data_IF_325638683119
#
_entry.id   IF_325638683119
#
_cell.length_a   1.000
_cell.length_b   1.000
_cell.length_c   1.000
_cell.angle_alpha   90.00
_cell.angle_beta   90.00
_cell.angle_gamma   90.00
#
_symmetry.space_group_name_H-M   'P 1'
#
loop_
_entity.id
_entity.type
_entity.pdbx_description
1 polymer ?
#
# COMPACT_ATOMS: atom_id res chain seq x y z
N UNK A 1 35.19 -38.80 -5.50
CA UNK A 1 34.21 -38.87 -6.65
C UNK A 1 33.35 -38.09 -5.55
N UNK A 2 32.68 -36.90 -6.32
CA UNK A 2 31.69 -36.02 -6.05
C UNK A 2 30.16 -36.64 -6.16
N UNK A 3 29.50 -37.03 -5.71
CA UNK A 3 28.29 -37.97 -6.41
C UNK A 3 26.99 -36.82 -6.92
N UNK A 4 26.69 -36.41 -8.08
CA UNK A 4 25.95 -35.11 -8.38
C UNK A 4 24.42 -36.28 -7.75
N UNK A 5 23.70 -35.43 -6.94
CA UNK A 5 22.63 -36.36 -6.95
C UNK A 5 21.50 -35.51 -7.66
N UNK A 6 20.66 -36.23 -8.54
CA UNK A 6 19.60 -35.21 -9.66
C UNK A 6 18.47 -35.43 -8.78
N UNK A 7 17.88 -33.90 -8.53
CA UNK A 7 17.15 -33.70 -8.09
C UNK A 7 15.54 -33.57 -9.05
N UNK A 8 14.34 -34.11 -8.98
CA UNK A 8 13.54 -34.58 -9.47
C UNK A 8 12.46 -33.13 -10.16
N UNK A 9 12.86 -31.88 -9.40
CA UNK A 9 12.29 -30.59 -9.86
C UNK A 9 13.36 -29.99 -10.92
N UNK A 10 14.58 -30.67 -11.08
CA UNK A 10 15.31 -29.55 -11.86
C UNK A 10 14.67 -29.60 -13.98
N UNK A 11 14.75 -28.82 -14.20
CA UNK A 11 14.25 -28.87 -15.44
C UNK A 11 15.89 -28.81 -16.58
N UNK A 12 16.33 -29.53 -17.23
CA UNK A 12 17.25 -29.06 -18.20
C UNK A 12 17.22 -28.01 -18.70
N UNK A 13 18.23 -27.15 -18.92
CA UNK A 13 18.92 -25.90 -19.47
C UNK A 13 18.27 -25.38 -21.08
N UNK A 14 18.38 -26.74 -21.29
CA UNK A 14 17.59 -26.75 -22.68
C UNK A 14 16.34 -26.93 -22.82
N UNK A 15 15.84 -26.91 -21.93
CA UNK A 15 14.05 -26.61 -21.71
C UNK A 15 13.63 -25.86 -20.93
N UNK A 16 14.72 -24.89 -20.27
CA UNK A 16 14.18 -23.44 -19.80
C UNK A 16 13.57 -22.63 -20.75
N UNK A 17 12.66 -21.91 -20.81
CA UNK A 17 12.41 -20.59 -21.68
C UNK A 17 13.44 -19.62 -21.67
N UNK A 18 14.21 -19.52 -23.08
CA UNK A 18 15.40 -18.18 -22.93
C UNK A 18 14.77 -16.92 -22.18
N UNK A 19 15.85 -16.23 -21.57
CA UNK A 19 15.36 -15.04 -21.34
C UNK A 19 14.79 -14.10 -21.95
N UNK A 20 15.08 -13.77 -23.26
CA UNK A 20 14.75 -12.93 -24.38
C UNK A 20 13.01 -13.27 -24.60
N UNK A 21 12.76 -14.35 -24.49
CA UNK A 21 11.35 -15.23 -24.78
C UNK A 21 10.79 -14.63 -23.59
N UNK A 22 11.11 -15.10 -22.23
CA UNK A 22 10.11 -14.86 -21.00
C UNK A 22 10.20 -12.80 -20.75
N UNK A 23 10.90 -12.07 -21.61
CA UNK A 23 11.10 -10.59 -21.84
C UNK A 23 10.10 -10.42 -22.32
N UNK A 24 10.56 -10.71 -23.65
CA UNK A 24 9.30 -10.55 -25.08
C UNK A 24 7.89 -10.96 -25.09
N UNK A 25 7.47 -11.55 -23.88
CA UNK A 25 6.39 -12.30 -23.47
C UNK A 25 5.00 -12.09 -23.95
N UNK A 26 5.09 -10.62 -23.87
CA UNK A 26 3.85 -9.56 -23.66
C UNK A 26 3.82 -9.32 -25.40
N UNK A 27 4.63 -9.08 -25.97
CA UNK A 27 5.22 -9.10 -28.07
C UNK A 27 4.54 -9.72 -28.39
N UNK A 28 5.04 -11.60 -27.87
CA UNK A 28 4.51 -12.35 -28.72
C UNK A 28 2.96 -12.90 -28.22
N UNK A 29 2.52 -12.84 -26.85
CA UNK A 29 1.16 -12.77 -27.08
C UNK A 29 0.16 -12.09 -27.65
N UNK A 30 0.86 -10.64 -28.27
CA UNK A 30 -0.12 -9.55 -28.73
C UNK A 30 -0.02 -9.98 -30.48
N UNK A 31 1.56 -10.49 -30.75
CA UNK A 31 1.42 -11.10 -32.13
C UNK A 31 1.00 -12.57 -32.57
N UNK A 32 0.81 -13.44 -31.70
CA UNK A 32 0.17 -14.67 -31.66
C UNK A 32 -1.59 -14.47 -31.66
N UNK A 33 -1.89 -13.11 -30.90
CA UNK A 33 -3.64 -12.54 -30.83
C UNK A 33 -3.57 -11.77 -32.44
N UNK A 34 -2.73 -11.74 -32.89
CA UNK A 34 -3.45 -10.89 -34.41
C UNK A 34 -3.50 -11.77 -35.45
N UNK A 35 -2.23 -13.05 -35.37
CA UNK A 35 -2.81 -14.09 -36.04
C UNK A 35 -3.55 -14.72 -36.43
N UNK A 36 -4.86 -15.26 -35.42
CA UNK A 36 -6.28 -15.52 -35.92
C UNK A 36 -6.85 -14.77 -36.22
N UNK A 37 -6.84 -13.36 -36.18
CA UNK A 37 -7.84 -12.83 -37.20
C UNK A 37 -7.31 -12.57 -38.22
N UNK A 38 -6.30 -13.21 -38.76
CA UNK A 38 -6.22 -12.86 -40.35
C UNK A 38 -6.69 -13.96 -41.11
N UNK A 39 -7.36 -14.96 -40.69
CA UNK A 39 -7.95 -16.52 -41.31
C UNK A 39 -9.58 -16.49 -41.41
N UNK A 40 -9.82 -15.06 -41.17
CA UNK A 40 -11.35 -15.12 -41.26
C UNK A 40 -11.72 -14.35 -42.61
N UNK A 41 -11.68 -14.30 -43.66
CA UNK A 41 -12.64 -12.93 -45.09
C UNK A 41 -13.62 -14.07 -45.75
N UNK A 42 -14.71 -14.08 -45.17
CA UNK A 42 -15.74 -14.49 -46.00
C UNK A 42 -17.06 -13.59 -46.13
N UNK A 43 -17.15 -12.53 -47.11
CA UNK A 43 -18.13 -11.93 -46.99
C UNK A 43 -19.28 -11.78 -46.52
N UNK A 44 -19.88 -9.92 -46.11
CA UNK A 44 -21.23 -9.45 -46.42
C UNK A 44 -20.94 -8.56 -44.79
N UNK A 45 -20.97 -7.10 -45.08
CA UNK A 45 -21.92 -6.15 -44.41
C UNK A 45 -21.89 -6.31 -42.93
N UNK A 46 -20.82 -5.62 -42.47
CA UNK A 46 -21.12 -4.65 -40.87
C UNK A 46 -19.64 -4.54 -40.63
N UNK A 47 -19.71 -3.12 -41.28
CA UNK A 47 -18.26 -2.29 -40.67
C UNK A 47 -18.23 -0.87 -40.11
N UNK A 48 -18.63 -1.07 -38.93
CA UNK A 48 -18.39 -0.14 -37.59
C UNK A 48 -18.25 -0.21 -36.43
N UNK A 49 -18.59 -1.90 -35.52
CA UNK A 49 -18.31 -2.07 -34.38
C UNK A 49 -17.13 -3.29 -34.18
N UNK A 50 -16.72 -3.48 -34.96
CA UNK A 50 -15.65 -4.36 -34.73
C UNK A 50 -14.07 -3.76 -34.32
N UNK A 51 -13.43 -2.45 -35.01
CA UNK A 51 -12.58 -1.58 -34.58
C UNK A 51 -12.67 -0.77 -33.63
N UNK A 52 -13.84 -0.38 -32.88
CA UNK A 52 -14.14 0.23 -31.72
C UNK A 52 -13.80 -0.38 -30.88
N UNK A 53 -14.08 -1.67 -30.76
CA UNK A 53 -13.39 -2.90 -29.63
C UNK A 53 -12.16 -3.55 -29.46
N UNK A 54 -11.38 -3.34 -30.60
CA UNK A 54 -10.11 -4.24 -30.46
C UNK A 54 -9.23 -2.32 -30.24
N UNK A 55 -9.47 -0.70 -30.35
CA UNK A 55 -8.82 0.25 -30.33
C UNK A 55 -9.33 0.79 -28.87
N UNK A 56 -10.44 0.88 -28.28
CA UNK A 56 -11.05 0.93 -27.07
C UNK A 56 -10.55 0.30 -25.68
N UNK A 57 -9.55 -0.87 -26.09
CA UNK A 57 -8.98 -1.65 -24.42
C UNK A 57 -8.18 -0.40 -24.05
N UNK A 58 -7.83 0.60 -24.29
CA UNK A 58 -7.03 1.47 -24.16
C UNK A 58 -7.13 2.64 -23.16
N UNK A 59 -8.32 2.56 -22.79
CA UNK A 59 -9.02 3.96 -22.57
C UNK A 59 -10.51 3.82 -22.03
N UNK A 60 -10.72 2.77 -21.36
CA UNK A 60 -11.70 3.23 -19.89
C UNK A 60 -11.06 4.11 -18.99
N UNK A 61 -11.55 5.40 -18.81
CA UNK A 61 -11.16 6.44 -18.69
C UNK A 61 -10.60 5.82 -17.20
N UNK A 62 -9.34 6.76 -16.93
CA UNK A 62 -8.74 6.64 -15.52
C UNK A 62 -9.78 7.08 -14.62
N UNK A 63 -10.09 8.44 -14.95
CA UNK A 63 -11.52 9.27 -13.98
C UNK A 63 -12.24 7.91 -13.66
N UNK A 64 -12.78 6.55 -14.13
CA UNK A 64 -13.59 6.23 -13.82
C UNK A 64 -13.44 5.45 -12.33
N UNK A 65 -11.63 5.51 -11.94
CA UNK A 65 -11.50 4.56 -10.48
C UNK A 65 -12.12 5.99 -9.61
N UNK A 66 -12.06 7.03 -9.88
CA UNK A 66 -12.30 8.24 -8.76
C UNK A 66 -13.79 8.32 -8.49
N UNK A 67 -13.75 7.04 -7.82
CA UNK A 67 -15.77 6.60 -6.92
C UNK A 67 -15.21 7.54 -5.51
N UNK A 68 -15.72 8.63 -5.55
CA UNK A 68 -15.56 9.58 -3.97
C UNK A 68 -16.74 8.88 -3.10
N UNK A 69 -16.20 8.18 -1.87
CA UNK A 69 -17.28 7.70 -1.31
C UNK A 69 -18.31 8.28 -0.80
N UNK A 70 -19.92 8.36 -0.38
CA UNK A 70 -20.57 9.07 0.46
C UNK A 70 -20.20 8.67 1.93
N UNK A 71 -19.71 9.36 2.97
CA UNK A 71 -19.30 9.19 4.13
C UNK A 71 -20.04 10.20 4.58
N UNK A 72 -20.32 9.56 6.18
CA UNK A 72 -20.99 10.58 7.27
C UNK A 72 -20.14 12.24 7.57
N UNK A 73 -18.58 12.19 7.24
CA UNK A 73 -17.50 13.25 7.60
C UNK A 73 -17.71 13.74 6.15
N UNK A 74 -18.25 13.63 5.07
CA UNK A 74 -17.67 14.29 4.00
C UNK A 74 -17.56 15.96 3.78
N UNK A 75 -18.10 16.42 5.14
CA UNK A 75 -18.54 17.97 5.31
C UNK A 75 -16.97 18.51 5.84
N UNK A 76 -15.97 17.80 6.36
CA UNK A 76 -14.92 17.85 6.61
C UNK A 76 -13.63 18.15 5.82
N UNK A 77 -14.24 17.66 4.65
CA UNK A 77 -13.07 18.29 3.07
C UNK A 77 -13.48 19.43 2.28
N UNK A 78 -12.47 20.07 2.10
CA UNK A 78 -11.12 19.88 2.45
C UNK A 78 -10.68 20.41 3.47
N UNK A 79 -9.68 19.86 4.00
CA UNK A 79 -8.98 20.08 5.00
C UNK A 79 -8.31 21.06 4.83
N UNK A 80 -7.77 21.67 5.98
CA UNK A 80 -6.19 22.89 5.58
C UNK A 80 -5.41 22.25 5.40
N UNK A 81 -4.29 22.60 4.33
CA UNK A 81 -2.64 22.33 4.09
C UNK A 81 -2.00 22.60 5.03
N UNK A 82 -1.39 21.92 6.02
CA UNK A 82 -0.36 21.82 6.49
C UNK A 82 1.16 22.41 6.11
N UNK A 83 1.72 23.61 5.99
CA UNK A 83 2.51 24.11 4.87
C UNK A 83 3.66 23.22 5.34
N UNK A 84 3.73 22.56 6.57
CA UNK A 84 4.82 22.37 7.26
C UNK A 84 5.21 21.11 6.58
N UNK A 85 4.79 20.35 6.02
CA UNK A 85 4.82 19.18 5.43
C UNK A 85 4.55 19.24 3.66
N UNK A 86 5.81 20.11 2.92
CA UNK A 86 5.65 20.27 1.92
C UNK A 86 6.31 19.12 0.98
N UNK A 87 6.48 19.18 -0.47
CA UNK A 87 7.69 17.93 -1.28
C UNK A 87 8.22 19.03 -1.99
N UNK A 88 9.03 18.24 -2.69
CA UNK A 88 10.53 18.91 -3.80
C UNK A 88 9.75 18.12 -5.03
N UNK A 89 8.60 17.69 -5.28
CA UNK A 89 8.51 17.47 -6.85
C UNK A 89 7.25 16.86 -6.92
N UNK A 90 6.62 16.97 -8.41
CA UNK A 90 5.08 17.02 -8.87
C UNK A 90 4.20 16.05 -8.01
N UNK A 91 2.82 16.14 -7.42
CA UNK A 91 2.12 15.50 -7.13
C UNK A 91 1.75 14.62 -8.08
N UNK A 92 1.69 13.09 -7.89
CA UNK A 92 0.70 11.92 -8.85
C UNK A 92 -0.67 12.93 -8.72
N UNK A 93 -0.78 12.16 -10.99
CA UNK A 93 -2.60 12.73 -10.89
C UNK A 93 -3.23 11.50 -9.90
N UNK A 94 -4.28 11.98 -9.49
CA UNK A 94 -5.07 11.07 -8.94
C UNK A 94 -5.95 10.14 -9.75
N UNK A 95 -5.97 9.84 -10.65
CA UNK A 95 -6.34 8.98 -11.93
C UNK A 95 -5.30 8.11 -11.82
N UNK A 96 -4.12 7.80 -11.49
CA UNK A 96 -3.06 7.14 -11.94
C UNK A 96 -2.96 6.41 -9.74
N UNK A 97 -3.03 7.22 -9.61
CA UNK A 97 -2.92 7.20 -7.89
C UNK A 97 -4.59 6.24 -7.63
N UNK A 98 -5.36 6.49 -8.06
CA UNK A 98 -6.56 5.76 -8.37
C UNK A 98 -6.70 4.05 -8.58
N UNK A 99 -6.32 4.26 -9.85
CA UNK A 99 -6.18 2.76 -10.63
C UNK A 99 -4.64 1.86 -10.45
N UNK A 100 -3.94 1.88 -10.09
CA UNK A 100 -2.65 2.15 -9.25
C UNK A 100 -2.53 1.38 -7.80
N UNK A 101 -2.79 0.48 -7.06
CA UNK A 101 -2.75 0.09 -5.77
C UNK A 101 -2.35 -1.33 -5.48
N UNK A 102 -1.95 -1.42 -4.49
CA UNK A 102 -1.62 -2.75 -3.51
C UNK A 102 -2.62 -2.86 -2.69
N UNK A 103 -3.37 -3.33 -2.52
CA UNK A 103 -4.59 -3.77 -1.59
C UNK A 103 -4.85 -4.96 -1.89
N UNK A 104 -3.77 -6.40 -0.81
CA UNK A 104 -4.18 -7.55 -0.80
C UNK A 104 -5.16 -8.31 -0.47
N UNK A 105 -6.00 -7.64 -0.05
CA UNK A 105 -7.44 -8.00 0.81
C UNK A 105 -7.96 -8.08 -0.74
N UNK A 106 -8.05 -7.28 -1.33
CA UNK A 106 -8.91 -7.77 -2.63
C UNK A 106 -8.51 -8.26 -4.03
N UNK A 107 -7.65 -8.26 -3.96
CA UNK A 107 -6.14 -8.71 -4.85
C UNK A 107 -4.94 -9.02 -4.78
N UNK A 108 -3.83 -9.54 -5.36
CA UNK A 108 -2.05 -9.20 -5.83
C UNK A 108 -1.80 -8.27 -6.86
N UNK A 109 -3.44 -8.24 -8.01
CA UNK A 109 -2.57 -7.24 -8.97
C UNK A 109 -2.86 -5.85 -8.90
N UNK A 110 -2.88 -4.73 -9.23
CA UNK A 110 -2.58 -3.13 -9.52
C UNK A 110 -4.06 -2.68 -9.40
N UNK A 111 -4.94 -3.43 -10.20
CA UNK A 111 -6.04 -2.71 -10.72
C UNK A 111 -7.14 -3.36 -9.77
N UNK A 112 -7.04 -3.36 -8.20
CA UNK A 112 -7.83 -3.96 -7.23
C UNK A 112 -8.88 -2.88 -7.13
N UNK A 113 -8.84 -1.91 -7.69
CA UNK A 113 -9.97 -0.98 -7.63
C UNK A 113 -11.40 -0.89 -7.95
N UNK A 114 -11.55 -2.28 -9.02
CA UNK A 114 -13.33 -1.94 -8.91
C UNK A 114 -13.37 -2.90 -8.25
N UNK A 115 -13.25 -4.00 -7.56
CA UNK A 115 -12.90 -5.32 -6.21
C UNK A 115 -13.38 -4.34 -4.74
N UNK A 116 -12.81 -3.50 -5.02
CA UNK A 116 -12.26 -2.61 -3.75
C UNK A 116 -13.71 -1.98 -3.56
N UNK A 117 -14.66 -1.53 -4.48
CA UNK A 117 -15.99 -0.64 -4.50
C UNK A 117 -16.85 -1.68 -3.79
N UNK A 118 -16.85 -3.42 -3.61
CA UNK A 118 -17.73 -4.17 -2.65
C UNK A 118 -17.36 -3.11 -1.11
N UNK A 119 -16.70 -2.38 -0.58
CA UNK A 119 -16.20 -2.22 0.82
C UNK A 119 -17.51 -0.97 1.06
N UNK A 120 -18.29 -1.86 2.17
CA UNK A 120 -18.62 -0.83 2.80
C UNK A 120 -17.99 0.02 3.77
N UNK A 121 -17.79 1.56 3.99
CA UNK A 121 -17.07 2.47 5.01
C UNK A 121 -18.16 3.07 5.78
N UNK A 122 -19.40 2.82 6.21
CA UNK A 122 -20.27 3.16 7.54
C UNK A 122 -21.79 1.88 7.27
N UNK A 123 -21.97 1.23 8.49
CA UNK A 123 -21.14 1.98 9.89
C UNK A 123 -19.65 1.22 9.93
N UNK A 124 -18.50 1.92 10.10
CA UNK A 124 -17.38 1.12 10.19
C UNK A 124 -16.66 1.65 11.70
N UNK A 125 -16.28 0.24 12.84
CA UNK A 125 -16.32 0.39 14.16
C UNK A 125 -14.69 0.09 14.57
N UNK A 126 -14.33 1.03 15.41
CA UNK A 126 -12.82 1.51 15.89
C UNK A 126 -12.99 0.68 17.16
N UNK A 127 -11.74 -0.33 17.41
CA UNK A 127 -11.94 -0.96 18.63
C UNK A 127 -10.30 -0.75 19.05
N UNK A 128 -10.23 0.09 20.23
CA UNK A 128 -8.72 0.83 20.56
C UNK A 128 -9.12 -0.44 22.16
N UNK A 129 -7.64 -0.80 22.57
CA UNK A 129 -7.78 -1.98 23.42
C UNK A 129 -6.24 -2.32 24.37
N UNK A 130 -6.13 -3.40 24.52
CA UNK A 130 -4.60 -3.72 25.08
C UNK A 130 -4.37 -2.77 26.59
N UNK A 131 -3.02 -2.31 26.51
CA UNK A 131 -2.62 -1.74 27.71
C UNK A 131 -2.67 0.08 27.63
N UNK A 132 -4.58 0.18 27.87
CA UNK A 132 -4.96 1.14 27.80
C UNK A 132 -5.80 1.52 28.91
N UNK A 133 -6.21 2.88 29.39
CA UNK A 133 -6.50 3.06 30.77
C UNK A 133 -8.18 2.88 30.74
N UNK A 134 -8.67 2.58 29.45
CA UNK A 134 -10.14 2.34 29.06
C UNK A 134 -9.94 1.79 27.80
N UNK A 135 -10.44 0.76 27.45
CA UNK A 135 -10.97 -0.25 26.02
C UNK A 135 -11.97 0.62 25.39
N UNK A 136 -12.17 0.92 24.23
CA UNK A 136 -13.42 1.66 23.47
C UNK A 136 -13.75 1.02 22.27
N UNK A 137 -14.73 0.76 21.89
CA UNK A 137 -15.36 0.71 20.86
C UNK A 137 -16.14 1.86 20.23
N UNK A 138 -15.76 2.61 18.82
CA UNK A 138 -15.87 3.84 18.48
C UNK A 138 -17.17 3.32 16.98
N UNK A 139 -17.53 4.24 16.91
CA UNK A 139 -17.73 4.78 14.78
C UNK A 139 -16.41 5.58 14.86
N UNK A 140 -16.20 5.23 13.46
CA UNK A 140 -15.01 6.01 12.46
C UNK A 140 -15.49 7.41 12.54
N UNK A 141 -16.59 7.74 12.09
CA UNK A 141 -16.97 9.10 11.99
C UNK A 141 -17.01 10.02 13.54
N UNK A 142 -17.28 9.22 14.54
CA UNK A 142 -17.00 9.75 15.78
C UNK A 142 -15.77 9.97 15.93
N UNK A 143 -14.92 9.13 15.57
CA UNK A 143 -13.37 9.56 16.12
C UNK A 143 -12.95 10.67 14.72
N UNK A 144 -13.03 10.53 13.98
CA UNK A 144 -12.42 11.33 13.17
C UNK A 144 -13.28 12.95 13.28
N UNK A 145 -14.14 13.24 13.66
CA UNK A 145 -14.75 14.57 14.02
C UNK A 145 -14.35 14.87 15.46
N UNK A 146 -13.45 14.14 16.09
CA UNK A 146 -12.70 14.17 17.13
C UNK A 146 -11.16 15.02 17.01
N UNK A 147 -10.79 14.50 16.06
CA UNK A 147 -9.60 14.89 15.67
C UNK A 147 -9.08 16.11 14.58
N UNK A 148 -8.11 17.00 14.80
CA UNK A 148 -7.62 18.13 14.35
C UNK A 148 -7.07 17.39 12.62
N UNK A 149 -7.81 17.50 11.48
CA UNK A 149 -7.80 16.91 10.01
C UNK A 149 -7.08 18.12 9.60
N UNK A 150 -6.11 17.55 8.99
CA UNK A 150 -4.88 18.71 7.89
C UNK A 150 -4.85 18.07 6.89
N UNK A 151 -4.15 18.63 5.85
CA UNK A 151 -3.93 18.10 4.09
C UNK A 151 -2.19 18.40 4.32
N UNK A 152 -1.97 16.97 4.23
CA UNK A 152 -0.18 16.63 4.08
C UNK A 152 0.44 16.29 2.64
N UNK A 153 1.35 16.81 2.18
CA UNK A 153 2.12 16.20 0.95
C UNK A 153 3.24 15.17 1.32
N UNK A 154 2.59 14.04 0.98
CA UNK A 154 4.14 12.91 1.33
C UNK A 154 4.55 11.75 0.22
N UNK A 155 5.10 11.78 0.27
CA UNK A 155 6.03 10.83 -0.77
C UNK A 155 5.70 9.53 -0.48
N UNK A 156 5.51 8.64 -1.23
CA UNK A 156 5.16 7.32 -0.66
C UNK A 156 6.06 6.59 -1.83
N UNK A 157 6.74 5.46 -0.87
CA UNK A 157 7.94 3.90 -1.80
C UNK A 157 7.42 2.96 -1.20
N UNK A 158 7.04 2.54 -2.15
CA UNK A 158 6.75 1.05 -2.38
C UNK A 158 8.36 0.05 -2.25
N UNK A 159 8.16 -0.94 -1.65
CA UNK A 159 9.33 -1.99 -1.90
C UNK A 159 9.62 -2.45 -3.01
N UNK A 160 8.30 -2.57 -3.88
CA UNK A 160 8.92 -2.87 -5.19
C UNK A 160 9.26 -1.81 -6.37
N UNK A 161 10.23 -0.63 -5.65
CA UNK A 161 10.83 0.36 -5.85
C UNK A 161 10.22 1.74 -7.08
N UNK A 162 9.06 1.98 -6.72
CA UNK A 162 8.23 2.66 -7.52
C UNK A 162 7.54 3.43 -6.78
N UNK A 163 7.50 4.65 -6.81
CA UNK A 163 7.20 5.77 -5.71
C UNK A 163 5.78 6.74 -6.56
N UNK A 164 4.64 7.51 -5.14
CA UNK A 164 3.83 8.69 -6.00
C UNK A 164 4.45 9.60 -5.17
N UNK A 165 4.02 10.76 -5.45
CA UNK A 165 3.76 11.99 -4.29
C UNK A 165 2.19 12.05 -4.10
N UNK A 166 1.55 12.27 -2.84
CA UNK A 166 0.21 11.80 -2.75
C UNK A 166 -0.25 13.46 -1.56
N UNK A 167 -1.46 14.01 -1.94
CA UNK A 167 -2.14 14.71 -0.86
C UNK A 167 -3.07 13.84 -0.13
N UNK A 168 -2.43 13.68 1.30
CA UNK A 168 -3.21 12.55 2.08
C UNK A 168 -3.68 13.80 3.24
N UNK A 169 -5.39 13.82 3.35
CA UNK A 169 -5.60 14.28 4.59
C UNK A 169 -6.04 13.26 5.40
N UNK A 170 -5.32 14.05 6.70
CA UNK A 170 -5.83 13.20 7.85
C UNK A 170 -5.52 13.76 9.31
N UNK A 171 -5.04 12.86 10.16
CA UNK A 171 -4.65 13.66 11.53
C UNK A 171 -3.16 12.92 12.32
N UNK A 172 -2.47 13.89 13.03
CA UNK A 172 -1.35 13.16 13.36
C UNK A 172 -1.73 11.60 14.47
N UNK A 173 -0.91 10.37 14.14
CA UNK A 173 -0.95 9.76 15.02
C UNK A 173 -0.96 9.48 16.12
N UNK A 174 -0.25 10.16 16.68
CA UNK A 174 -0.11 11.42 17.88
C UNK A 174 -1.22 11.42 18.42
N UNK A 175 -2.49 12.19 17.98
CA UNK A 175 -3.29 12.40 18.55
C UNK A 175 -4.56 11.28 19.17
N UNK A 176 -4.61 9.71 17.90
CA UNK A 176 -5.15 8.55 18.54
C UNK A 176 -4.52 8.21 19.72
N UNK A 177 -2.93 8.07 19.79
CA UNK A 177 -2.20 7.76 20.63
C UNK A 177 -3.06 8.29 22.22
N UNK A 178 -2.88 10.01 22.09
CA UNK A 178 -3.39 10.56 23.15
C UNK A 178 -4.64 10.41 23.90
N UNK A 179 -5.16 9.82 22.86
CA UNK A 179 -7.13 9.42 23.27
C UNK A 179 -7.28 8.45 23.70
N UNK A 180 -6.41 7.39 23.26
CA UNK A 180 -6.21 6.10 23.90
C UNK A 180 -5.73 5.91 24.94
N UNK A 181 -5.06 6.86 25.52
CA UNK A 181 -4.02 6.99 27.04
C UNK A 181 -3.50 5.76 27.31
N UNK A 182 -2.57 5.27 26.38
CA UNK A 182 -1.89 3.88 26.76
C UNK A 182 -1.02 3.85 28.21
N UNK A 183 -1.61 3.13 28.77
CA UNK A 183 -0.55 2.66 30.32
C UNK A 183 0.87 3.05 29.68
N UNK A 184 1.87 2.80 31.03
CA UNK A 184 3.19 3.38 30.92
C UNK A 184 4.24 2.28 30.58
N UNK A 185 3.52 0.96 30.16
CA UNK A 185 4.02 0.09 29.89
C UNK A 185 4.20 -0.41 28.46
N UNK A 186 3.38 0.03 27.60
CA UNK A 186 2.70 -0.42 26.43
C UNK A 186 3.99 0.32 25.57
N UNK A 187 4.80 -0.02 24.92
CA UNK A 187 5.75 -0.01 23.79
C UNK A 187 5.47 0.13 22.37
N UNK A 188 4.72 -0.63 21.80
CA UNK A 188 3.77 -1.02 20.88
C UNK A 188 2.39 -0.44 20.44
N UNK A 189 2.51 0.26 19.16
CA UNK A 189 0.94 0.05 18.88
C UNK A 189 0.58 -0.95 17.45
N UNK A 190 -0.25 -2.12 17.78
CA UNK A 190 -0.51 -3.50 17.15
C UNK A 190 -1.35 -2.32 15.98
N UNK A 191 -1.85 -2.67 14.59
CA UNK A 191 -2.98 -2.25 14.24
C UNK A 191 -3.11 -3.37 13.16
N UNK A 192 -4.70 -4.08 12.93
CA UNK A 192 -5.46 -4.93 12.30
C UNK A 192 -6.45 -4.25 11.62
N UNK A 193 -6.40 -4.54 9.98
CA UNK A 193 -7.32 -4.75 9.43
C UNK A 193 -8.69 -5.33 9.10
N UNK A 194 -9.68 -4.84 8.54
CA UNK A 194 -10.66 -5.74 8.58
C UNK A 194 -10.81 -7.04 8.03
N UNK A 195 -11.54 -7.99 8.57
CA UNK A 195 -11.85 -9.52 8.01
C UNK A 195 -13.39 -9.81 7.43
N UNK A 196 -13.25 -10.07 6.51
CA UNK A 196 -14.43 -10.45 5.81
C UNK A 196 -14.36 -10.84 4.11
N UNK A 197 -13.61 -12.35 4.42
CA UNK A 197 -13.99 -12.61 2.90
C UNK A 197 -14.60 -12.90 2.35
N UNK A 198 -16.06 -12.31 2.28
CA UNK A 198 -17.02 -12.52 1.14
C UNK A 198 -17.37 -11.08 0.80
N UNK A 199 -16.82 -9.73 1.12
CA UNK A 199 -16.36 -8.82 0.36
C UNK A 199 -14.75 -8.62 -0.24
N UNK A 200 -13.95 -8.75 0.56
CA UNK A 200 -12.17 -8.90 -0.22
C UNK A 200 -11.90 -10.37 -0.14
N UNK A 201 -11.99 -10.88 -1.92
CA UNK A 201 -11.83 -11.80 -2.19
C UNK A 201 -10.24 -12.69 -1.81
N UNK A 202 -9.49 -11.91 -1.78
CA UNK A 202 -8.07 -11.40 -1.22
C UNK A 202 -8.11 -12.69 0.15
N UNK A 203 -8.86 -12.19 1.15
CA UNK A 203 -8.34 -12.58 2.02
C UNK A 203 -9.20 -14.20 2.43
N UNK A 204 -9.79 -14.59 1.19
CA UNK A 204 -9.60 -16.67 1.10
C UNK A 204 -8.60 -16.76 1.40
N UNK A 205 -7.22 -16.72 0.59
CA UNK A 205 -5.87 -17.19 0.34
C UNK A 205 -6.08 -17.88 1.89
N UNK A 206 -5.74 -19.10 2.04
CA UNK A 206 -5.53 -19.78 3.59
C UNK A 206 -4.11 -19.60 3.54
N UNK A 207 -2.97 -19.49 2.80
CA UNK A 207 -1.10 -19.16 3.05
C UNK A 207 -0.86 -17.92 3.74
N UNK A 208 -2.12 -17.08 3.65
CA UNK A 208 -1.78 -15.47 4.00
C UNK A 208 -2.70 -15.29 5.33
N UNK A 209 -1.65 -15.00 6.38
CA UNK A 209 -1.73 -14.37 8.18
C UNK A 209 -2.67 -13.87 7.53
N UNK A 210 -4.34 -13.67 7.35
CA UNK A 210 -5.07 -12.62 7.87
C UNK A 210 -5.88 -12.72 8.84
N UNK A 211 -5.93 -11.61 9.49
CA UNK A 211 -5.95 -9.85 9.17
C UNK A 211 -5.14 -9.71 8.86
N UNK A 212 -4.63 -9.20 7.85
CA UNK A 212 -3.42 -8.01 7.51
C UNK A 212 -3.05 -7.22 9.23
N UNK A 213 -2.03 -7.36 9.48
CA UNK A 213 -1.63 -6.79 10.98
C UNK A 213 -0.23 -5.96 10.45
N UNK A 214 -0.18 -4.81 11.08
CA UNK A 214 1.30 -3.92 11.76
C UNK A 214 1.51 -3.37 12.46
N UNK A 215 2.42 -3.44 13.10
CA UNK A 215 2.91 -2.39 14.18
C UNK A 215 3.78 -1.44 14.20
N UNK A 216 3.95 -0.69 15.41
CA UNK A 216 4.94 0.46 15.09
C UNK A 216 5.19 0.52 16.59
N UNK A 217 6.35 1.25 17.17
CA UNK A 217 7.22 1.31 18.12
C UNK A 217 6.16 3.06 18.69
N UNK A 218 5.41 3.04 20.20
CA UNK A 218 5.35 4.70 20.26
C UNK A 218 6.05 5.43 20.18
N UNK A 219 7.03 5.68 20.03
CA UNK A 219 8.10 6.84 19.71
C UNK A 219 7.90 7.01 17.93
N UNK A 220 7.68 6.05 17.11
CA UNK A 220 7.20 5.99 15.45
C UNK A 220 6.05 6.45 15.60
N UNK A 221 5.22 5.81 16.74
CA UNK A 221 3.76 6.29 16.52
C UNK A 221 3.10 7.69 16.63
N UNK A 222 4.15 8.40 17.65
CA UNK A 222 3.90 9.80 18.14
C UNK A 222 5.03 10.64 17.49
N UNK A 223 5.82 9.98 16.47
CA UNK A 223 6.18 11.01 15.67
C UNK A 223 5.28 11.81 14.59
N UNK A 224 6.28 12.82 14.20
CA UNK A 224 5.03 14.13 13.76
C UNK A 224 4.69 13.23 12.22
N UNK A 225 5.19 12.89 12.01
CA UNK A 225 5.18 12.19 10.41
C UNK A 225 4.62 11.32 10.04
N UNK A 226 3.74 10.97 11.43
CA UNK A 226 3.03 9.59 11.24
C UNK A 226 1.05 9.76 11.19
N UNK A 227 0.36 9.75 10.23
CA UNK A 227 -0.81 9.61 10.43
C UNK A 227 -1.32 8.81 9.83
N UNK A 228 -2.68 9.21 10.82
CA UNK A 228 -3.97 8.50 10.11
C UNK A 228 -4.75 9.46 9.18
N UNK A 229 -4.78 8.84 7.91
CA UNK A 229 -4.94 9.37 6.75
C UNK A 229 -7.13 8.74 6.48
N UNK A 230 -7.58 9.54 6.13
CA UNK A 230 -9.49 9.67 5.86
C UNK A 230 -9.62 10.43 4.74
N UNK A 231 -8.71 10.82 4.04
CA UNK A 231 -9.05 11.21 2.62
C UNK A 231 -7.87 11.96 1.73
N UNK A 232 -7.55 11.87 0.60
CA UNK A 232 -6.52 12.14 -0.66
C UNK A 232 -7.19 13.09 -1.53
N UNK A 233 -6.56 14.03 -1.96
CA UNK A 233 -7.05 15.05 -2.98
C UNK A 233 -8.40 16.00 -2.43
N UNK A 234 -8.43 16.29 -1.70
CA UNK A 234 -9.05 16.73 -0.97
C UNK A 234 -10.72 16.67 -0.60
N UNK A 235 -10.88 15.25 -0.35
CA UNK A 235 -11.82 14.47 -0.69
C UNK A 235 -11.20 13.24 0.51
N UNK A 236 -12.66 12.41 0.72
CA UNK A 236 -12.78 11.04 1.49
C UNK A 236 -11.83 10.37 0.38
N UNK A 237 -10.65 9.41 1.12
CA UNK A 237 -9.90 8.47 0.71
C UNK A 237 -11.13 7.54 -0.37
N UNK A 238 -10.26 7.37 -1.48
CA UNK A 238 -11.23 6.13 -2.24
C UNK A 238 -11.32 4.98 -2.05
N UNK A 239 -12.35 3.82 -1.76
CA UNK A 239 -11.93 2.35 -0.94
C UNK A 239 -10.95 1.82 -1.24
N UNK A 240 -10.60 1.69 -2.61
CA UNK A 240 -9.06 1.22 -3.08
C UNK A 240 -7.82 1.92 -2.56
N UNK A 241 -7.50 3.26 -2.00
CA UNK A 241 -6.74 3.58 -0.69
C UNK A 241 -7.14 3.24 0.69
N UNK A 242 -7.67 2.51 0.92
CA UNK A 242 -7.42 1.75 1.94
C UNK A 242 -8.43 2.58 3.05
N UNK A 243 -9.79 3.53 2.71
CA UNK A 243 -10.88 3.79 3.60
C UNK A 243 -11.07 3.21 4.60
N UNK A 244 -12.37 3.38 5.19
CA UNK A 244 -12.23 4.76 5.83
C UNK A 244 -10.85 5.75 6.22
N UNK A 245 -10.38 4.46 6.87
CA UNK A 245 -9.07 5.02 8.21
C UNK A 245 -7.37 3.50 7.83
N UNK A 246 -7.16 4.41 6.88
CA UNK A 246 -5.60 3.99 7.24
C UNK A 246 -4.50 5.02 7.81
N UNK A 247 -3.80 3.91 8.02
CA UNK A 247 -2.15 4.34 8.84
C UNK A 247 -1.10 5.20 7.06
N UNK A 248 -0.16 6.22 7.33
CA UNK A 248 0.70 6.57 6.56
C UNK A 248 1.88 6.98 7.23
N UNK A 249 3.04 6.18 6.87
CA UNK A 249 4.40 6.80 7.43
C UNK A 249 5.16 6.54 6.57
N UNK A 250 5.92 7.90 6.15
CA UNK A 250 6.19 7.97 4.46
C UNK A 250 7.70 7.76 4.70
N UNK A 251 8.62 7.31 5.78
CA UNK A 251 9.76 7.31 5.81
C UNK A 251 10.03 5.69 5.41
N UNK A 252 8.87 4.64 5.61
CA UNK A 252 8.92 3.57 5.63
C UNK A 252 8.66 2.71 4.31
N UNK A 253 8.97 1.64 3.65
CA UNK A 253 7.82 0.76 2.69
C UNK A 253 6.91 0.81 2.84
N UNK A 254 6.06 1.04 1.93
CA UNK A 254 4.52 1.62 1.78
C UNK A 254 3.58 -0.05 2.46
N UNK A 255 4.31 -0.97 2.28
CA UNK A 255 3.71 -2.04 2.61
C UNK A 255 3.22 -1.96 4.39
N UNK A 256 4.10 -1.26 5.28
CA UNK A 256 3.71 -0.77 6.29
C UNK A 256 2.66 0.16 6.94
N UNK A 257 1.85 0.81 5.86
CA UNK A 257 1.07 1.57 5.38
C UNK A 257 -0.19 0.96 5.61
N UNK A 258 -0.95 0.08 6.73
CA UNK A 258 -1.94 -0.54 6.89
C UNK A 258 -3.16 0.00 6.49
N UNK A 259 -4.23 -0.54 5.67
CA UNK A 259 -5.23 -0.16 5.21
C UNK A 259 -6.67 -0.78 5.83
N UNK A 260 -7.54 0.17 5.66
CA UNK A 260 -9.07 0.02 6.51
C UNK A 260 -8.90 -0.46 7.82
N UNK A 261 -7.96 0.04 8.66
CA UNK A 261 -8.11 -0.37 10.29
C UNK A 261 -9.46 -0.45 10.83
N UNK A 262 -9.32 -1.51 11.77
CA UNK A 262 -10.59 -1.49 13.01
C UNK A 262 -10.23 -1.62 14.15
N UNK A 263 -9.11 -2.13 14.41
CA UNK A 263 -8.34 -2.50 15.73
C UNK A 263 -6.79 -1.90 16.08
N UNK A 264 -6.65 -0.72 17.10
CA UNK A 264 -5.49 -0.49 17.76
C UNK A 264 -5.56 -0.76 18.77
N UNK A 265 -4.22 -2.41 19.58
CA UNK A 265 -3.83 -2.53 20.69
C UNK A 265 -2.76 -2.04 20.97
N UNK A 266 -2.61 -1.34 21.99
CA UNK A 266 -1.30 -0.70 22.84
C UNK A 266 -0.72 -2.40 23.34
N UNK A 267 0.28 -2.37 23.14
CA UNK A 267 0.71 -3.86 23.90
C UNK A 267 2.34 -3.75 24.65
N UNK A 268 3.16 -4.17 25.37
CA UNK A 268 4.78 -4.32 25.45
C UNK A 268 4.97 -5.63 24.74
N UNK A 269 4.60 -6.11 23.47
CA UNK A 269 5.21 -7.26 22.70
C UNK A 269 5.16 -6.64 21.52
N UNK A 270 6.64 -6.81 21.00
CA UNK A 270 6.69 -6.38 19.32
C UNK A 270 5.75 -7.20 18.71
N UNK A 271 4.85 -6.61 18.02
CA UNK A 271 4.14 -7.23 16.93
C UNK A 271 4.90 -7.88 15.77
N UNK A 272 4.38 -9.12 14.90
CA UNK A 272 4.76 -9.60 13.87
C UNK A 272 3.78 -8.96 13.12
N UNK A 273 4.52 -8.27 12.02
CA UNK A 273 3.67 -8.06 10.44
C UNK A 273 3.14 -8.91 9.83
N UNK A 274 2.25 -9.04 9.50
CA UNK A 274 1.82 -9.70 8.30
C UNK A 274 2.64 -9.88 7.40
N UNK A 275 3.88 -9.07 6.63
CA UNK A 275 4.64 -9.59 5.64
C UNK A 275 5.60 -10.55 6.14
N UNK A 276 6.38 -10.07 7.81
CA UNK A 276 7.39 -10.87 8.23
C UNK A 276 6.86 -12.10 8.55
N UNK A 277 5.61 -12.71 9.03
CA UNK A 277 4.91 -13.96 9.39
C UNK A 277 5.18 -14.59 8.03
N UNK A 278 4.52 -14.22 6.56
CA UNK A 278 4.57 -14.71 5.51
C UNK A 278 5.69 -14.88 4.43
N UNK A 279 6.60 -13.92 5.02
CA UNK A 279 7.81 -14.16 4.39
C UNK A 279 8.85 -13.17 4.69
N UNK A 280 9.10 -13.72 6.35
CA UNK A 280 10.35 -12.99 6.95
C UNK A 280 11.83 -12.90 6.53
N UNK A 281 12.21 -13.70 5.57
CA UNK A 281 13.60 -13.72 4.86
C UNK A 281 13.42 -12.36 3.92
N UNK A 282 12.39 -12.06 3.54
CA UNK A 282 12.62 -10.76 2.90
C UNK A 282 11.94 -9.18 2.98
N UNK A 283 11.31 -9.45 4.23
CA UNK A 283 10.24 -8.39 5.16
C UNK A 283 10.32 -8.27 6.52
N UNK A 284 10.72 -7.28 7.25
CA UNK A 284 10.98 -7.21 8.48
C UNK A 284 10.08 -6.31 9.21
N UNK A 285 9.95 -6.20 10.56
CA UNK A 285 9.34 -4.89 11.37
C UNK A 285 9.85 -3.76 11.33
N UNK A 286 10.74 -3.07 10.84
CA UNK A 286 10.96 -1.65 10.88
C UNK A 286 10.70 -1.57 9.26
N UNK A 287 11.21 -1.82 8.22
CA UNK A 287 10.78 -1.65 6.70
C UNK A 287 11.02 -0.35 6.88
N UNK A 288 12.12 0.35 7.24
CA UNK A 288 12.65 1.38 6.76
C UNK A 288 13.48 1.47 5.47
N UNK A 289 12.68 2.97 4.41
CA UNK A 289 13.40 3.04 2.83
C UNK A 289 14.84 3.04 3.41
N UNK A 290 15.55 2.68 2.69
CA UNK A 290 16.60 2.37 2.41
C UNK A 290 17.91 2.02 0.97
N UNK A 291 18.37 3.27 0.23
CA UNK A 291 18.34 2.49 -1.08
C UNK A 291 20.02 1.76 -1.21
N UNK A 292 20.93 1.72 0.05
CA UNK A 292 21.87 0.96 0.31
C UNK A 292 21.56 -0.61 0.85
N UNK A 293 20.17 -0.76 0.89
CA UNK A 293 20.36 -2.41 1.77
C UNK A 293 19.08 -2.89 0.35
N UNK A 294 19.11 -3.73 -0.33
CA UNK A 294 18.84 -4.19 -1.58
C UNK A 294 17.89 -5.28 -0.79
N UNK A 295 16.53 -5.53 -1.45
CA UNK A 295 15.69 -6.54 -1.51
C UNK A 295 16.19 -7.40 -2.18
N UNK A 296 16.16 -8.86 -1.61
CA UNK A 296 16.91 -10.33 -2.21
C UNK A 296 16.75 -10.46 -3.44
N UNK A 297 15.66 -9.63 -4.10
CA UNK A 297 15.13 -9.98 -5.07
C UNK A 297 15.29 -8.79 -6.60
N UNK A 298 16.09 -7.80 -5.92
CA UNK A 298 16.25 -6.46 -6.41
C UNK A 298 16.68 -5.46 -5.82
N UNK A 299 17.27 -4.13 -6.78
CA UNK A 299 18.38 -3.29 -5.94
C UNK A 299 16.87 -2.21 -5.61
N UNK A 300 17.50 -1.47 -4.34
CA UNK A 300 16.46 -0.22 -3.53
C UNK A 300 17.20 0.91 -4.22
N UNK A 301 18.35 0.98 -4.58
CA UNK A 301 19.34 2.44 -4.83
C UNK A 301 18.57 3.04 -6.02
N UNK A 302 17.47 3.15 -7.03
CA UNK A 302 16.08 3.75 -7.99
C UNK A 302 15.24 3.28 -7.29
N UNK A 303 14.63 4.42 -7.75
CA UNK A 303 12.67 4.24 -7.94
C UNK A 303 12.44 5.04 -8.81
N UNK A 304 11.16 4.57 -8.95
CA UNK A 304 10.29 4.83 -10.51
C UNK A 304 9.01 5.92 -10.30
N UNK A 305 8.86 6.79 -10.84
CA UNK A 305 7.96 7.86 -10.56
C UNK A 305 6.88 7.78 -11.39
N UNK A 306 6.03 6.89 -10.92
CA UNK A 306 5.13 5.74 -11.40
C UNK A 306 4.33 6.31 -12.83
N UNK A 307 4.13 7.84 -12.35
CA UNK A 307 2.91 8.38 -13.42
C UNK A 307 4.16 9.40 -14.84
N UNK A 308 5.28 9.73 -14.35
CA UNK A 308 6.37 9.58 -15.53
C UNK A 308 6.99 8.64 -16.16
N UNK A 309 7.35 7.76 -15.61
CA UNK A 309 8.34 6.75 -15.72
C UNK A 309 9.63 7.31 -15.95
N UNK A 310 9.86 7.89 -14.96
CA UNK A 310 11.08 8.74 -14.75
C UNK A 310 11.72 8.01 -13.32
N UNK A 311 13.34 7.59 -13.62
CA UNK A 311 14.15 6.76 -12.34
C UNK A 311 14.70 7.36 -11.72
N UNK A 312 14.68 8.07 -10.35
CA UNK A 312 15.17 8.61 -9.65
C UNK A 312 15.82 8.33 -8.56
N UNK A 313 17.57 8.65 -7.82
CA UNK A 313 17.99 7.88 -6.55
C UNK A 313 16.70 8.02 -5.64
N UNK A 314 16.39 6.75 -5.22
CA UNK A 314 16.14 6.64 -3.94
C UNK A 314 16.67 7.36 -2.83
N UNK A 315 15.94 8.17 -1.77
CA UNK A 315 16.56 8.63 -0.48
C UNK A 315 16.34 8.06 0.86
N UNK A 316 17.26 8.08 1.68
CA UNK A 316 17.36 7.66 2.66
C UNK A 316 15.56 7.94 3.67
N UNK A 317 15.23 6.53 3.98
CA UNK A 317 14.65 7.21 4.86
C UNK A 317 13.32 7.92 3.85
N UNK A 318 12.95 7.70 2.50
CA UNK A 318 12.46 8.23 1.37
C UNK A 318 12.70 9.65 1.50
N UNK A 319 13.58 10.33 2.21
CA UNK A 319 13.72 11.92 2.45
C UNK A 319 13.33 12.38 3.39
N UNK A 320 13.18 11.78 4.69
CA UNK A 320 12.74 12.44 6.27
C UNK A 320 13.51 12.33 6.68
N UNK A 321 14.68 11.33 6.64
CA UNK A 321 15.81 11.16 7.76
C UNK A 321 15.82 12.55 8.78
N UNK A 322 15.86 13.86 8.91
CA UNK A 322 16.25 14.78 9.31
C UNK A 322 14.77 14.65 10.24
N UNK A 323 13.81 14.30 10.52
CA UNK A 323 12.19 14.14 11.15
C UNK A 323 12.67 12.38 11.83
N UNK A 324 13.26 11.52 11.43
CA UNK A 324 13.09 10.09 11.79
C UNK A 324 14.61 9.10 12.24
N UNK A 325 15.61 9.90 11.85
CA UNK A 325 16.68 9.12 12.19
C UNK A 325 17.28 9.06 13.42
N UNK A 326 17.11 9.90 14.36
CA UNK A 326 16.72 9.75 15.85
C UNK A 326 16.60 8.93 16.28
N UNK A 327 15.16 8.38 15.90
CA UNK A 327 14.58 7.14 16.24
C UNK A 327 15.04 5.95 16.34
N UNK A 328 16.13 5.75 15.39
CA UNK A 328 17.13 4.60 15.14
C UNK A 328 18.55 4.56 15.72
N UNK A 329 18.75 5.79 16.03
CA UNK A 329 20.30 5.93 16.62
C UNK A 329 21.05 5.38 17.62
N UNK A 330 20.18 4.94 18.42
CA UNK A 330 20.75 3.86 19.70
C UNK A 330 20.25 2.31 19.36
N UNK A 331 19.43 2.21 18.53
CA UNK A 331 19.06 0.81 17.83
C UNK A 331 20.49 -0.27 17.69
N UNK A 332 21.35 -0.79 18.25
CA UNK A 332 22.17 -2.11 17.79
C UNK A 332 21.62 -3.37 17.08
N UNK A 333 21.18 -2.87 16.15
CA UNK A 333 20.24 -3.48 15.33
C UNK A 333 21.34 -3.44 13.70
N UNK A 334 21.12 -4.62 13.14
CA UNK A 334 22.10 -5.23 11.70
C UNK A 334 20.84 -4.31 10.58
N UNK A 335 21.86 -3.46 9.36
CA UNK A 335 21.27 -3.08 8.49
C UNK A 335 19.92 -4.05 7.59
N UNK A 336 20.03 -4.80 7.76
CA UNK A 336 19.19 -5.98 7.19
C UNK A 336 17.71 -6.12 7.90
N UNK A 337 18.19 -5.89 9.33
CA UNK A 337 16.73 -5.37 10.19
C UNK A 337 16.12 -4.25 10.09
N UNK A 338 16.91 -3.54 10.32
CA UNK A 338 16.45 -1.82 10.35
C UNK A 338 15.22 -1.97 9.16
N UNK A 339 16.28 -2.09 8.13
CA UNK A 339 15.60 -1.68 6.88
C UNK A 339 14.93 -2.76 5.67
N UNK A 340 14.42 -3.80 6.40
CA UNK A 340 13.41 -4.26 5.75
C UNK A 340 12.26 -4.63 6.35
#
# INVERSE_FOLDING_TARGET
MWIKRDRPWRIPEAEATPEHVWRDRRRIVKALGLGTAALGVGAGGARAGILDGLLGSGARGEDEAIIVPQVPWRDLFPAPRNEAFGIDRSLTPEAVNATYNNFYEFGSHKTIWEAAQALELSPWRITIDGMVARERTLDVDELIRRMPLEERLYRLRCVEAWSMTIPWTGFPLAELVRFAEPSAGARYLRMETFLDPEVAPGQTQPWNPWPYVEGLTLEEATNELALLAVGTYGHAALKQHGAPLRLVVPWKYGFKSIKSIVRFTFTDQRPVSFWEELQGSEYGFWANVNPQVPHPRWSQAQEEIIHTGEKVPTRIYNGYADQVAHLYSNMNLADEVLYR
#
